data_IF_490153022471
#
_entry.id   IF_490153022471
#
_cell.length_a   1.000
_cell.length_b   1.000
_cell.length_c   1.000
_cell.angle_alpha   90.00
_cell.angle_beta   90.00
_cell.angle_gamma   90.00
#
_symmetry.space_group_name_H-M   'P 1'
#
loop_
_entity.id
_entity.type
_entity.pdbx_description
1 polymer ?
#
# COMPACT_ATOMS: atom_id res chain seq x y z
N UNK A 1 -1.55 8.14 16.52
CA UNK A 1 -1.41 7.46 15.36
C UNK A 1 -0.88 8.08 14.35
N UNK A 2 0.21 7.65 13.18
CA UNK A 2 0.23 9.36 12.55
C UNK A 2 -1.09 10.08 11.71
N UNK A 3 -2.04 9.08 11.37
CA UNK A 3 -2.92 9.91 10.38
C UNK A 3 -3.58 11.16 11.42
N UNK A 4 -3.88 10.85 13.05
CA UNK A 4 -4.12 11.37 13.99
C UNK A 4 -3.43 12.81 14.03
N UNK A 5 -2.07 12.31 13.30
CA UNK A 5 -0.77 13.63 13.15
C UNK A 5 -0.61 14.71 11.92
N UNK A 6 -1.58 14.39 11.36
CA UNK A 6 -1.94 14.97 9.86
C UNK A 6 -0.79 14.11 9.21
N UNK A 7 -0.74 12.96 8.86
CA UNK A 7 -0.29 11.88 7.80
C UNK A 7 -1.36 12.05 6.88
N UNK A 8 -1.14 12.40 5.58
CA UNK A 8 -2.26 11.26 4.60
C UNK A 8 -1.21 10.09 4.25
N UNK A 9 -1.97 9.64 3.56
CA UNK A 9 -1.90 8.20 3.49
C UNK A 9 -2.32 8.05 1.44
N UNK A 10 -1.50 7.10 0.44
CA UNK A 10 -2.53 6.62 -0.37
C UNK A 10 -3.73 5.97 -0.38
N UNK A 11 -4.51 6.38 -1.18
CA UNK A 11 -5.60 5.00 -1.26
C UNK A 11 -5.28 3.94 -1.91
N UNK A 12 -5.84 2.54 -1.71
CA UNK A 12 -5.44 1.69 -2.58
C UNK A 12 -7.04 1.36 -3.30
N UNK A 13 -7.07 0.71 -4.07
CA UNK A 13 -8.22 0.64 -5.02
C UNK A 13 -8.81 -1.02 -4.25
N UNK A 14 -10.03 -0.88 -3.84
CA UNK A 14 -10.86 -2.28 -3.40
C UNK A 14 -10.55 -3.53 -3.83
N UNK A 15 -10.32 -3.18 -4.89
CA UNK A 15 -9.94 -4.80 -5.88
C UNK A 15 -8.64 -5.36 -5.82
N UNK A 16 -7.87 -4.58 -4.93
CA UNK A 16 -6.56 -4.81 -4.62
C UNK A 16 -7.04 -5.99 -3.31
N UNK A 17 -7.94 -5.60 -2.73
CA UNK A 17 -7.84 -6.05 -1.36
C UNK A 17 -8.94 -7.97 -1.57
N UNK A 18 -9.89 -7.48 -2.51
CA UNK A 18 -10.52 -8.38 -2.70
C UNK A 18 -9.65 -9.59 -3.48
N UNK A 19 -8.52 -9.07 -4.65
CA UNK A 19 -7.50 -10.17 -4.80
C UNK A 19 -6.30 -10.65 -3.28
N UNK A 20 -6.40 -9.98 -2.86
CA UNK A 20 -5.35 -10.01 -1.91
C UNK A 20 -6.00 -11.50 -0.93
N UNK A 21 -7.60 -11.25 -0.37
CA UNK A 21 -8.38 -12.07 0.47
C UNK A 21 -8.08 -13.43 -0.35
N UNK A 22 -8.25 -13.76 -1.55
CA UNK A 22 -7.94 -15.15 -2.65
C UNK A 22 -6.49 -15.51 -2.82
N UNK A 23 -5.21 -14.35 -2.29
CA UNK A 23 -4.24 -15.10 -2.48
C UNK A 23 -3.58 -15.32 -0.79
N UNK A 24 -3.90 -14.82 -0.07
CA UNK A 24 -3.02 -14.96 1.49
C UNK A 24 -3.94 -15.87 2.20
N UNK A 25 -4.99 -16.30 2.09
CA UNK A 25 -6.08 -17.29 2.51
C UNK A 25 -6.34 -16.98 4.17
N UNK A 26 -6.92 -17.39 5.08
CA UNK A 26 -7.23 -17.09 6.08
C UNK A 26 -6.08 -16.42 7.48
N UNK A 27 -6.03 -14.87 7.27
CA UNK A 27 -4.63 -14.35 8.11
C UNK A 27 -5.09 -13.88 9.44
N UNK A 28 -4.12 -13.35 10.75
CA UNK A 28 -4.42 -13.40 11.83
C UNK A 28 -5.20 -11.70 11.97
N UNK A 29 -4.68 -11.23 11.07
CA UNK A 29 -5.37 -9.80 10.64
C UNK A 29 -6.49 -9.63 9.56
N UNK A 30 -7.54 -9.06 10.30
CA UNK A 30 -8.62 -8.90 8.81
C UNK A 30 -8.07 -8.24 8.04
N UNK A 31 -8.66 -8.55 6.31
CA UNK A 31 -8.02 -7.73 5.00
C UNK A 31 -8.85 -6.43 5.01
N UNK A 32 -10.16 -6.49 6.03
CA UNK A 32 -10.99 -5.43 5.75
C UNK A 32 -10.50 -4.21 7.07
N UNK A 33 -9.30 -4.81 7.48
CA UNK A 33 -8.20 -3.85 8.70
C UNK A 33 -7.39 -3.18 7.76
N UNK A 34 -6.42 -4.26 7.06
CA UNK A 34 -6.00 -3.36 5.49
C UNK A 34 -6.25 -2.57 5.09
N UNK A 35 -7.87 -2.88 4.30
CA UNK A 35 -8.10 -2.29 3.73
C UNK A 35 -8.39 -0.74 4.32
N UNK A 36 -9.22 -0.69 5.10
CA UNK A 36 -9.40 0.50 6.13
C UNK A 36 -8.02 1.58 6.29
N UNK A 37 -6.97 0.80 5.60
CA UNK A 37 -5.89 1.43 6.74
C UNK A 37 -4.78 1.73 4.97
N UNK A 38 -5.46 1.65 4.32
CA UNK A 38 -4.70 1.14 2.82
C UNK A 38 -3.64 0.44 3.17
N UNK A 39 -3.28 -0.28 3.75
CA UNK A 39 -2.17 -1.00 3.72
C UNK A 39 -2.02 -2.39 2.63
N UNK A 40 -1.18 -2.19 2.02
CA UNK A 40 -0.35 -3.79 1.06
C UNK A 40 0.32 -4.52 2.05
N UNK A 41 -0.15 -5.73 1.37
CA UNK A 41 0.65 -7.29 1.93
C UNK A 41 0.96 -7.68 0.99
N UNK A 42 2.69 -8.82 1.05
CA UNK A 42 3.20 -9.37 0.31
C UNK A 42 3.47 -10.67 0.65
N UNK A 43 2.62 -11.63 0.76
CA UNK A 43 3.01 -13.21 1.49
C UNK A 43 3.91 -13.57 0.62
N UNK A 44 4.85 -14.80 1.66
CA UNK A 44 6.12 -15.33 0.88
C UNK A 44 6.57 -15.94 2.29
N UNK A 45 7.45 -17.37 1.42
CA UNK A 45 7.47 -18.43 2.19
C UNK A 45 8.32 -18.49 3.75
N UNK A 46 8.95 -17.29 3.86
CA UNK A 46 9.30 -17.44 5.09
C UNK A 46 8.35 -16.05 6.03
N UNK A 47 7.31 -15.44 5.34
CA UNK A 47 6.50 -14.53 5.79
C UNK A 47 5.45 -13.73 4.76
N UNK A 48 5.73 -12.09 5.59
CA UNK A 48 5.14 -11.35 4.79
C UNK A 48 5.61 -9.86 4.96
N UNK A 49 5.73 -9.11 3.76
CA UNK A 49 6.18 -7.48 3.80
C UNK A 49 4.63 -6.81 3.36
N UNK A 50 4.62 -6.12 4.32
CA UNK A 50 3.24 -5.01 4.93
C UNK A 50 4.08 -3.75 4.68
N UNK A 51 2.96 -2.73 4.01
CA UNK A 51 3.77 -1.47 3.41
C UNK A 51 2.47 -0.31 3.25
N UNK A 52 2.54 0.48 3.41
CA UNK A 52 1.88 1.92 2.99
C UNK A 52 2.42 3.21 2.84
N UNK A 53 2.22 3.52 1.60
CA UNK A 53 2.39 5.52 1.56
C UNK A 53 2.00 6.80 1.43
N UNK A 54 2.86 7.53 1.72
CA UNK A 54 2.16 8.78 2.49
C UNK A 54 1.74 9.39 0.96
N UNK A 55 1.33 9.88 1.38
CA UNK A 55 1.14 11.01 0.33
C UNK A 55 2.49 11.93 -0.15
N UNK A 56 2.42 12.96 -0.86
CA UNK A 56 3.73 13.72 -1.52
C UNK A 56 3.48 14.91 -0.12
N UNK A 57 4.61 15.13 0.65
CA UNK A 57 5.00 15.63 1.58
C UNK A 57 5.63 17.22 1.49
N UNK A 58 5.43 17.32 0.10
CA UNK A 58 5.72 19.17 -0.44
C UNK A 58 4.65 19.04 -1.73
N UNK A 59 4.62 20.59 -1.94
CA UNK A 59 3.75 20.53 -2.99
C UNK A 59 3.58 19.65 -4.57
N UNK A 60 5.16 19.66 -4.38
CA UNK A 60 5.36 19.03 -6.04
C UNK A 60 5.49 17.40 -5.47
N UNK A 61 4.88 16.63 -6.69
CA UNK A 61 4.87 15.27 -6.15
C UNK A 61 5.94 14.42 -6.34
N UNK A 62 7.43 15.04 -5.52
CA UNK A 62 8.45 14.73 -5.63
C UNK A 62 8.58 13.73 -4.43
N UNK A 63 8.44 13.94 -3.47
CA UNK A 63 9.10 13.40 -1.65
C UNK A 63 7.73 12.85 -1.26
N UNK A 64 7.42 11.37 -1.49
CA UNK A 64 6.60 10.56 -0.31
C UNK A 64 7.48 9.78 0.65
N UNK A 65 6.70 8.94 1.76
CA UNK A 65 7.85 8.10 2.47
C UNK A 65 6.84 6.80 2.32
N UNK A 66 7.48 5.70 2.11
CA UNK A 66 7.24 4.30 2.22
C UNK A 66 7.39 3.86 3.78
N UNK A 67 6.59 3.10 4.81
CA UNK A 67 6.48 2.55 5.84
C UNK A 67 6.34 1.22 5.36
N UNK A 68 7.28 0.56 6.04
CA UNK A 68 7.29 -1.08 5.64
C UNK A 68 7.32 -1.73 7.09
N UNK A 69 6.81 -2.79 7.77
CA UNK A 69 6.68 -3.98 8.15
C UNK A 69 7.35 -5.55 7.89
N UNK A 70 8.79 -5.73 8.35
CA UNK A 70 8.55 -7.44 7.72
C UNK A 70 8.39 -8.37 8.61
N UNK A 71 7.37 -9.41 8.54
CA UNK A 71 6.93 -10.24 9.06
C UNK A 71 7.43 -11.17 8.76
N UNK A 72 8.37 -11.66 8.65
CA UNK A 72 9.56 -12.56 8.31
C UNK A 72 9.99 -12.82 6.97
N UNK A 73 9.56 -12.06 6.01
CA UNK A 73 9.75 -12.03 4.79
C UNK A 73 11.24 -10.72 4.61
N UNK A 74 12.05 -11.62 3.88
CA UNK A 74 12.86 -10.97 2.98
C UNK A 74 13.01 -10.74 1.77
N UNK A 75 12.16 -10.41 1.39
CA UNK A 75 11.75 -9.81 -0.18
C UNK A 75 11.39 -8.30 -0.28
N UNK A 76 11.32 -7.63 -1.91
CA UNK A 76 11.05 -6.68 -1.60
C UNK A 76 10.17 -6.04 -2.13
N UNK A 77 8.59 -7.05 -1.67
CA UNK A 77 7.41 -6.49 -1.99
C UNK A 77 7.21 -6.50 -3.60
N UNK A 78 8.02 -7.13 -4.70
CA UNK A 78 7.24 -7.21 -5.85
C UNK A 78 5.76 -7.43 -6.07
N UNK A 79 5.33 -8.32 -5.17
CA UNK A 79 3.83 -8.23 -5.93
C UNK A 79 2.98 -6.68 -5.44
N UNK A 80 3.93 -5.97 -4.40
CA UNK A 80 2.65 -5.11 -4.40
C UNK A 80 2.87 -3.42 -5.06
N UNK A 81 4.40 -3.89 -5.92
CA UNK A 81 4.43 -2.78 -6.80
C UNK A 81 3.54 -2.45 -7.70
N UNK A 82 2.96 -2.85 -8.66
CA UNK A 82 1.44 -2.32 -9.43
C UNK A 82 0.48 -1.88 -8.56
N UNK A 83 0.31 -2.39 -7.45
CA UNK A 83 -0.72 -1.54 -6.32
C UNK A 83 -0.28 -0.08 -6.14
N UNK A 84 1.13 0.06 -5.33
CA UNK A 84 1.42 0.85 -5.15
C UNK A 84 1.19 2.22 -6.57
N UNK A 85 1.92 1.77 -7.61
CA UNK A 85 1.98 2.19 -8.75
C UNK A 85 0.54 2.82 -9.24
N UNK A 86 -0.46 2.12 -9.30
CA UNK A 86 -1.93 2.45 -9.12
C UNK A 86 -2.29 3.61 -8.63
N UNK A 87 -1.79 3.62 -7.00
CA UNK A 87 -2.19 4.49 -6.06
C UNK A 87 -1.86 5.65 -6.05
N UNK A 88 -0.29 5.55 -6.86
CA UNK A 88 0.10 6.88 -7.40
C UNK A 88 0.08 7.58 -8.36
N UNK A 89 -0.72 6.72 -9.34
CA UNK A 89 -1.45 7.51 -11.12
C UNK A 89 -2.70 7.99 -10.50
N UNK A 90 -3.28 6.85 -9.75
CA UNK A 90 -4.91 8.55 -8.86
C UNK A 90 -4.39 9.01 -8.22
N UNK A 91 -3.25 9.47 -7.76
CA UNK A 91 -2.91 10.71 -6.83
C UNK A 91 -2.73 12.06 -7.61
N UNK A 92 -2.21 12.04 -9.01
CA UNK A 92 -1.93 12.56 -10.03
C UNK A 92 -3.21 13.10 -10.76
N UNK A 93 -3.04 14.69 -10.92
CA UNK A 93 -4.37 15.07 -11.72
C UNK A 93 -3.85 14.53 -13.48
N UNK A 94 -4.99 14.17 -14.21
CA UNK A 94 -4.55 13.43 -15.60
C UNK A 94 -3.62 14.37 -16.29
N UNK A 95 -2.77 14.27 -16.53
CA UNK A 95 -1.79 14.11 -17.48
C UNK A 95 -1.98 14.65 -18.75
N UNK A 96 -2.66 15.86 -18.97
CA UNK A 96 -2.78 15.41 -20.35
C UNK A 96 -2.00 16.07 -20.85
N UNK A 97 -1.89 14.70 -21.71
CA UNK A 97 -0.97 14.24 -23.23
C UNK A 97 -1.08 12.60 -23.11
N UNK A 98 -2.10 12.11 -23.49
CA UNK A 98 -1.84 11.02 -24.15
C UNK A 98 -2.66 11.32 -25.59
#
# INVERSE_FOLDING_TARGET
GMAAHGVEFLTTPDAYYDALAERVGPTRVPIEALRELSVLADPDEDGSLWEVLTKPVVDRPTLFFELFERRGSKRFGKGNFKAVFEAIEREQPPRGNL
#
